data_IF_561584314419
#
_entry.id   IF_561584314419
#
_cell.length_a   1.000
_cell.length_b   1.000
_cell.length_c   1.000
_cell.angle_alpha   90.00
_cell.angle_beta   90.00
_cell.angle_gamma   90.00
#
_symmetry.space_group_name_H-M   'P 1'
#
loop_
_entity.id
_entity.type
_entity.pdbx_description
1 polymer ?
#
# COMPACT_ATOMS: atom_id res chain seq x y z
N UNK A 1 3.71 -19.99 11.79
CA UNK A 1 4.07 -19.14 10.94
C UNK A 1 4.81 -18.25 9.69
N UNK A 2 5.03 -18.79 8.50
CA UNK A 2 6.08 -18.79 7.81
C UNK A 2 6.17 -17.43 7.32
N UNK A 3 7.44 -16.84 7.24
CA UNK A 3 7.67 -15.72 6.39
C UNK A 3 8.20 -15.27 5.06
N UNK A 4 7.91 -14.64 4.62
CA UNK A 4 7.55 -14.31 2.44
C UNK A 4 9.21 -13.49 2.76
N UNK A 5 9.82 -13.22 1.36
CA UNK A 5 10.58 -12.79 0.88
C UNK A 5 10.60 -12.35 -0.64
N UNK A 6 9.25 -12.75 -1.33
CA UNK A 6 9.30 -12.44 -2.92
C UNK A 6 8.58 -11.05 -3.01
N UNK A 7 9.03 -9.88 -3.75
CA UNK A 7 8.55 -8.94 -3.95
C UNK A 7 7.31 -9.82 -5.29
N UNK A 8 6.30 -9.34 -5.09
CA UNK A 8 5.14 -9.61 -6.17
C UNK A 8 3.62 -9.03 -6.13
N UNK A 9 3.59 -8.82 -7.64
CA UNK A 9 2.37 -7.71 -7.87
C UNK A 9 3.03 -6.47 -8.49
N UNK A 10 1.63 -5.31 -8.46
CA UNK A 10 2.01 -3.78 -8.61
C UNK A 10 2.29 -3.25 -7.51
N UNK A 11 3.29 -1.90 -7.24
CA UNK A 11 3.95 -1.83 -5.91
C UNK A 11 3.00 -0.40 -5.36
N UNK A 12 1.64 -0.09 -5.85
CA UNK A 12 0.62 0.95 -5.56
C UNK A 12 -0.29 0.04 -4.29
N UNK A 13 0.08 -1.11 -4.72
CA UNK A 13 -0.59 -2.48 -3.29
C UNK A 13 -0.01 -3.00 -2.42
N UNK A 14 1.96 -2.79 -2.57
CA UNK A 14 2.19 -3.26 -1.25
C UNK A 14 2.89 -2.64 -0.44
N UNK A 15 2.68 -3.78 0.38
CA UNK A 15 3.25 -2.49 2.02
C UNK A 15 4.46 -2.31 2.34
N UNK A 16 4.62 -1.29 3.14
CA UNK A 16 5.82 -0.42 3.34
C UNK A 16 7.21 -1.68 3.51
N UNK A 17 6.86 -2.96 4.62
CA UNK A 17 7.88 -3.85 5.13
C UNK A 17 8.04 -4.50 3.46
N UNK A 18 7.18 -4.76 2.50
CA UNK A 18 7.27 -5.64 1.27
C UNK A 18 8.51 -4.63 0.46
N UNK A 19 8.06 -3.20 0.37
CA UNK A 19 8.68 -1.91 -0.03
C UNK A 19 10.31 -2.34 0.09
N UNK A 20 10.32 -2.49 1.56
CA UNK A 20 11.84 -2.61 2.40
C UNK A 20 12.35 -3.48 2.17
N UNK A 21 12.22 -4.30 1.51
CA UNK A 21 12.58 -5.89 1.40
C UNK A 21 12.97 -6.77 2.70
N UNK A 22 12.03 -6.15 3.77
CA UNK A 22 11.91 -7.01 4.90
C UNK A 22 11.47 -8.36 4.66
N UNK A 23 11.55 -8.97 5.51
CA UNK A 23 10.40 -10.18 6.04
C UNK A 23 9.12 -9.77 6.72
N UNK A 24 8.20 -10.57 5.87
CA UNK A 24 7.10 -10.02 6.42
C UNK A 24 6.12 -11.26 6.77
N UNK A 25 5.09 -11.25 7.04
CA UNK A 25 3.89 -12.17 7.66
C UNK A 25 2.86 -11.84 6.62
N UNK A 26 2.29 -12.74 5.82
CA UNK A 26 1.10 -12.69 4.95
C UNK A 26 0.06 -11.87 5.03
N UNK A 27 -0.78 -12.19 6.69
CA UNK A 27 -1.79 -11.13 6.77
C UNK A 27 -1.54 -9.85 7.29
N UNK A 28 -0.64 -9.56 7.62
CA UNK A 28 -0.40 -7.97 7.61
C UNK A 28 -0.07 -7.26 6.24
N UNK A 29 0.21 -7.37 5.41
CA UNK A 29 0.22 -7.31 3.80
C UNK A 29 -0.73 -7.56 3.23
N UNK A 30 -1.72 -8.26 3.36
CA UNK A 30 -3.19 -8.39 3.09
C UNK A 30 -3.97 -7.46 3.27
N UNK A 31 -3.92 -7.11 4.53
CA UNK A 31 -4.53 -6.39 5.26
C UNK A 31 -4.24 -4.77 4.51
N UNK A 32 -3.26 -4.11 4.68
CA UNK A 32 -2.59 -3.10 3.71
C UNK A 32 -3.17 -2.56 2.34
N UNK A 33 -2.89 -4.36 1.24
CA UNK A 33 -3.41 -4.53 0.01
C UNK A 33 -5.17 -4.08 0.03
N UNK A 34 -5.79 -4.69 0.97
CA UNK A 34 -7.43 -4.48 0.94
C UNK A 34 -7.41 -3.53 1.18
N UNK A 35 -7.10 -2.51 2.34
CA UNK A 35 -7.31 -1.42 2.69
C UNK A 35 -6.99 -0.12 1.21
N UNK A 36 -5.76 -0.51 0.46
CA UNK A 36 -5.90 0.25 -0.73
C UNK A 36 -6.75 0.11 -1.82
N UNK A 37 -7.41 -1.32 -1.94
CA UNK A 37 -8.13 -1.23 -2.80
C UNK A 37 -10.06 -0.49 -2.07
N UNK A 38 -9.79 -0.70 -1.06
CA UNK A 38 -10.94 -0.32 -0.24
C UNK A 38 -10.97 1.66 -0.73
N UNK A 39 -9.99 2.09 -0.40
CA UNK A 39 -9.79 3.25 -0.64
C UNK A 39 -10.17 3.82 -2.26
N UNK A 40 -9.67 2.51 -3.44
CA UNK A 40 -10.00 2.89 -4.42
C UNK A 40 -11.60 2.83 -4.84
N UNK A 41 -12.05 1.62 -4.10
CA UNK A 41 -13.12 1.71 -4.34
C UNK A 41 -14.45 2.85 -3.94
N UNK A 42 -13.84 3.50 -3.08
CA UNK A 42 -14.83 4.76 -2.27
C UNK A 42 -14.16 6.15 -3.18
N UNK A 43 -13.16 6.50 -3.15
CA UNK A 43 -12.54 7.61 -4.02
C UNK A 43 -12.26 7.59 -5.35
N UNK A 44 -12.28 6.42 -5.87
CA UNK A 44 -11.73 6.55 -7.36
C UNK A 44 -10.63 6.68 -7.60
N UNK A 45 -9.23 6.89 -6.95
CA UNK A 45 -7.93 6.71 -7.32
C UNK A 45 -6.92 6.08 -6.11
N UNK A 46 -6.14 6.12 -6.40
CA UNK A 46 -5.43 5.30 -5.66
C UNK A 46 -4.39 6.20 -4.47
N UNK A 47 -4.81 5.64 -2.84
CA UNK A 47 -4.01 6.67 -1.70
C UNK A 47 -2.67 6.90 -2.24
N UNK A 48 -1.73 5.96 -2.81
CA UNK A 48 -0.48 5.99 -3.38
C UNK A 48 -0.14 5.44 -4.77
N UNK A 49 0.25 6.88 -5.15
CA UNK A 49 0.24 7.14 -6.98
C UNK A 49 1.77 8.31 -6.86
N UNK A 50 2.50 8.00 -7.86
CA UNK A 50 3.30 9.03 -8.18
C UNK A 50 4.11 8.59 -9.80
N UNK A 51 4.44 9.61 -10.48
CA UNK A 51 5.42 9.09 -11.55
C UNK A 51 6.44 8.32 -11.56
N UNK A 52 7.48 8.42 -10.80
CA UNK A 52 8.52 7.58 -10.47
C UNK A 52 8.49 6.46 -9.52
N UNK A 53 9.36 5.42 -9.61
CA UNK A 53 9.08 4.15 -8.50
C UNK A 53 9.82 5.25 -7.39
N UNK A 54 10.88 5.64 -7.52
CA UNK A 54 11.47 5.96 -6.06
C UNK A 54 10.64 7.14 -5.25
N UNK A 55 10.10 8.13 -5.88
CA UNK A 55 8.69 8.93 -5.46
C UNK A 55 7.47 7.64 -5.24
N UNK A 56 7.18 7.27 -5.44
CA UNK A 56 6.22 6.00 -5.04
C UNK A 56 6.61 5.36 -3.47
N UNK A 57 7.36 4.83 -3.64
CA UNK A 57 8.38 3.85 -2.58
C UNK A 57 8.37 4.88 -1.45
N UNK A 58 8.43 6.37 -1.37
CA UNK A 58 8.94 7.49 -0.46
C UNK A 58 7.62 7.24 0.32
N UNK A 59 6.59 7.52 -0.80
CA UNK A 59 4.98 7.52 -0.27
C UNK A 59 4.29 6.73 0.32
N UNK A 60 4.50 5.54 0.11
CA UNK A 60 3.95 4.29 0.67
C UNK A 60 4.82 4.24 1.92
N UNK A 61 6.14 4.36 1.95
CA UNK A 61 7.03 4.36 3.69
C UNK A 61 6.75 5.37 4.30
N UNK A 62 6.24 6.41 4.16
CA UNK A 62 5.63 7.34 4.44
C UNK A 62 3.97 6.94 5.48
N UNK A 63 3.54 5.97 4.49
CA UNK A 63 2.25 6.04 4.88
C UNK A 63 0.93 7.52 5.25
N UNK A 64 1.47 8.67 4.26
CA UNK A 64 1.10 9.32 4.37
C UNK A 64 -0.40 9.74 3.18
N UNK A 65 -1.61 10.00 3.44
CA UNK A 65 -2.60 9.49 2.57
C UNK A 65 -3.61 10.38 2.85
N UNK A 66 -4.40 11.37 1.63
CA UNK A 66 -6.07 11.88 2.45
C UNK A 66 -6.78 11.55 2.20
N UNK A 67 -7.81 11.74 3.22
CA UNK A 67 -9.14 10.77 3.06
C UNK A 67 -10.16 12.22 2.19
N UNK A 68 -11.37 11.85 2.05
CA UNK A 68 -11.68 13.25 0.90
C UNK A 68 -12.90 13.41 1.65
N UNK A 69 -13.43 14.21 1.87
CA UNK A 69 -14.49 14.85 3.14
C UNK A 69 -16.10 14.06 2.82
N UNK A 70 -16.17 13.08 1.14
CA UNK A 70 -17.37 12.77 1.13
C UNK A 70 -17.60 11.13 1.96
N UNK A 71 -16.46 11.06 2.33
CA UNK A 71 -16.00 9.70 3.45
C UNK A 71 -16.95 10.23 4.77
N UNK A 72 -17.83 8.64 4.92
CA UNK A 72 -18.67 8.66 6.33
C UNK A 72 -17.39 8.76 7.42
N UNK A 73 -17.40 8.82 8.34
CA UNK A 73 -17.25 8.33 9.75
C UNK A 73 -17.59 7.32 10.29
#
# INVERSE_FOLDING_TARGET
SKYLKTACGSPCYAAPEMIAGRQYMGPGVDVWSCGVILFALLCGYLPFEEKTTPALYQKIMAGKYTLPDHLSE
#
